data_IF_423206442911
#
_entry.id   IF_423206442911
#
_cell.length_a   1.000
_cell.length_b   1.000
_cell.length_c   1.000
_cell.angle_alpha   90.00
_cell.angle_beta   90.00
_cell.angle_gamma   90.00
#
_symmetry.space_group_name_H-M   'P 1'
#
loop_
_entity.id
_entity.type
_entity.pdbx_description
1 polymer ?
#
# COMPACT_ATOMS: atom_id res chain seq x y z
N UNK A 1 -0.30 -13.59 10.63
CA UNK A 1 -0.16 -13.30 9.25
C UNK A 1 -0.71 -12.35 8.97
N UNK A 2 -0.59 -11.22 8.22
CA UNK A 2 -2.22 -9.72 7.93
C UNK A 2 -2.20 -10.29 6.18
N UNK A 3 -3.11 -10.39 6.16
CA UNK A 3 -3.64 -10.95 4.82
C UNK A 3 -3.62 -9.19 3.97
N UNK A 4 -3.22 -8.53 3.42
CA UNK A 4 -3.39 -8.03 2.24
C UNK A 4 -4.26 -8.47 1.15
N UNK A 5 -5.47 -7.60 1.20
CA UNK A 5 -6.92 -8.02 0.34
C UNK A 5 -6.84 -6.70 -0.24
N UNK A 6 -6.51 -6.60 -2.14
CA UNK A 6 -6.38 -6.08 -2.83
C UNK A 6 -7.60 -6.37 -3.88
N UNK A 7 -8.50 -5.16 -3.70
CA UNK A 7 -9.94 -4.92 -5.29
C UNK A 7 -9.11 -4.33 -5.97
N UNK A 8 -9.48 -4.58 -7.20
CA UNK A 8 -9.24 -3.86 -8.26
C UNK A 8 -10.46 -3.88 -9.77
N UNK A 9 -10.32 -2.58 -10.26
CA UNK A 9 -10.58 -2.53 -11.49
C UNK A 9 -9.82 -1.96 -12.82
N UNK A 10 -10.75 -1.91 -13.74
CA UNK A 10 -9.84 -1.28 -15.17
C UNK A 10 -9.05 0.13 -14.97
N UNK A 11 -9.81 0.98 -13.56
CA UNK A 11 -9.70 2.51 -13.52
C UNK A 11 -9.30 2.51 -12.09
N UNK A 12 -9.56 1.90 -11.00
CA UNK A 12 -9.26 2.32 -9.96
C UNK A 12 -9.18 0.81 -8.91
N UNK A 13 -8.28 0.85 -7.46
CA UNK A 13 -8.16 -0.29 -6.78
C UNK A 13 -8.57 0.52 -5.64
N UNK A 14 -8.63 -1.05 -4.66
CA UNK A 14 -8.37 -0.43 -2.88
C UNK A 14 -7.57 -1.69 -2.70
N UNK A 15 -6.46 -1.29 -1.72
CA UNK A 15 -6.28 -2.46 -0.70
C UNK A 15 -6.48 -2.13 0.39
N UNK A 16 -6.70 -3.32 1.18
CA UNK A 16 -7.54 -3.53 2.24
C UNK A 16 -6.71 -4.46 3.55
N UNK A 17 -6.92 -4.11 4.78
CA UNK A 17 -6.48 -5.34 5.45
C UNK A 17 -7.68 -5.17 6.74
N UNK A 18 -8.32 -6.71 6.26
CA UNK A 18 -9.37 -6.74 7.56
C UNK A 18 -8.77 -8.06 8.74
N UNK A 19 -9.10 -7.34 10.22
CA UNK A 19 -8.98 -8.45 10.89
C UNK A 19 -10.03 -8.22 12.11
N UNK A 20 -10.05 -9.45 12.03
CA UNK A 20 -11.74 -9.56 12.79
C UNK A 20 -12.78 -9.33 12.33
N UNK A 21 -13.16 -8.88 11.04
CA UNK A 21 -13.88 -8.28 10.25
C UNK A 21 -14.02 -6.87 10.71
N UNK A 22 -12.51 -6.36 11.05
CA UNK A 22 -12.76 -5.09 10.86
C UNK A 22 -11.62 -4.18 10.45
N UNK A 23 -11.29 -3.41 9.22
CA UNK A 23 -11.04 -2.87 8.13
C UNK A 23 -9.78 -1.97 9.03
N UNK A 24 -8.98 -2.60 8.91
CA UNK A 24 -7.68 -2.17 10.22
C UNK A 24 -6.65 -0.85 8.77
N UNK A 25 -6.55 -0.89 8.17
CA UNK A 25 -5.92 -0.47 7.05
C UNK A 25 -6.54 -0.49 5.42
N UNK A 26 -6.85 0.82 5.07
CA UNK A 26 -7.51 0.96 3.86
C UNK A 26 -6.85 1.82 3.14
N UNK A 27 -6.11 1.94 1.41
CA UNK A 27 -5.60 2.43 0.68
C UNK A 27 -6.47 2.14 -1.20
N UNK A 28 -6.82 3.42 -1.66
CA UNK A 28 -7.55 3.56 -2.44
C UNK A 28 -7.26 4.35 -3.73
N UNK A 29 -6.69 4.02 -5.00
CA UNK A 29 -6.47 4.52 -5.79
C UNK A 29 -6.91 4.86 -6.86
N UNK A 30 -6.54 5.60 -8.01
CA UNK A 30 -7.11 4.97 -9.23
C UNK A 30 -5.86 5.79 -10.35
N UNK A 31 -5.95 5.13 -11.43
CA UNK A 31 -5.00 4.95 -12.11
C UNK A 31 -4.93 5.60 -13.55
N UNK A 32 -4.41 7.12 -13.57
CA UNK A 32 -3.87 8.11 -14.35
C UNK A 32 -3.09 7.86 -15.42
N UNK A 33 -3.71 7.11 -17.04
CA UNK A 33 -2.93 6.89 -17.92
C UNK A 33 -2.37 5.51 -18.03
N UNK A 34 -1.27 5.65 -18.39
CA UNK A 34 -0.51 4.45 -18.60
C UNK A 34 0.77 3.72 -17.36
N UNK A 35 0.97 4.68 -16.75
CA UNK A 35 2.16 4.56 -15.80
C UNK A 35 1.76 5.52 -14.21
N UNK A 36 0.79 6.02 -14.00
CA UNK A 36 0.25 6.76 -12.50
C UNK A 36 -0.64 6.36 -12.19
N UNK A 37 -0.76 6.22 -10.48
CA UNK A 37 -1.10 5.82 -10.00
C UNK A 37 -1.38 7.08 -9.04
N UNK A 38 -2.83 7.43 -8.59
CA UNK A 38 -2.83 8.61 -7.81
C UNK A 38 -3.63 8.15 -7.01
N UNK A 39 -3.17 8.43 -5.47
CA UNK A 39 -3.35 7.69 -4.15
C UNK A 39 -4.76 8.48 -3.85
N UNK A 40 -6.22 8.50 -4.01
CA UNK A 40 -7.01 9.03 -3.46
C UNK A 40 -7.27 9.24 -1.92
N UNK A 41 -7.07 7.87 -0.92
CA UNK A 41 -7.45 7.69 0.21
C UNK A 41 -6.82 7.02 1.15
N UNK A 42 -6.03 7.22 2.07
CA UNK A 42 -4.87 6.14 3.10
C UNK A 42 -5.51 6.54 4.11
N UNK A 43 -6.13 5.53 4.57
CA UNK A 43 -6.89 4.97 6.55
C UNK A 43 -5.77 3.85 6.58
N UNK A 44 -5.27 4.26 7.98
CA UNK A 44 -4.51 3.32 8.79
C UNK A 44 -5.47 3.01 10.10
N UNK A 45 -5.62 2.05 10.82
CA UNK A 45 -6.22 2.35 12.08
C UNK A 45 -5.06 3.00 12.94
N UNK A 46 -5.42 3.53 13.72
CA UNK A 46 -4.34 4.20 15.27
C UNK A 46 -3.44 2.97 15.67
N UNK A 47 -4.04 1.69 15.67
CA UNK A 47 -2.63 0.45 16.05
C UNK A 47 -2.17 0.06 15.35
N UNK A 48 -2.33 0.39 13.68
CA UNK A 48 -1.27 -0.10 12.78
C UNK A 48 -0.57 1.43 13.08
N UNK A 49 -0.44 2.59 12.79
CA UNK A 49 -0.05 3.49 12.84
C UNK A 49 1.51 3.55 13.85
N UNK A 50 1.52 3.40 14.96
CA UNK A 50 2.69 2.83 15.86
C UNK A 50 3.71 1.94 15.76
N UNK A 51 3.41 0.92 14.77
CA UNK A 51 4.22 -0.06 14.77
C UNK A 51 5.45 0.18 13.36
N UNK A 52 6.08 1.00 13.79
CA UNK A 52 7.49 1.27 13.05
C UNK A 52 7.20 0.59 11.33
N UNK A 53 6.57 1.28 10.58
CA UNK A 53 6.81 0.73 9.13
C UNK A 53 7.54 2.49 8.84
N UNK A 54 7.68 3.24 9.34
CA UNK A 54 8.75 4.57 8.84
C UNK A 54 10.64 3.55 9.35
N UNK A 55 11.03 3.03 10.19
CA UNK A 55 12.06 3.00 10.70
C UNK A 55 12.49 1.91 10.15
N UNK A 56 12.30 0.80 9.73
CA UNK A 56 12.29 -0.74 9.10
C UNK A 56 12.69 -0.79 7.61
N UNK A 57 11.79 -0.38 6.81
CA UNK A 57 11.84 -0.24 5.29
C UNK A 57 12.62 0.47 4.81
N UNK A 58 13.71 1.13 5.10
CA UNK A 58 14.67 1.65 3.88
C UNK A 58 15.62 0.99 4.27
N UNK A 59 16.12 -0.65 5.30
CA UNK A 59 16.92 -1.22 5.52
C UNK A 59 16.69 -2.85 4.49
N UNK A 60 16.01 -3.12 3.94
CA UNK A 60 15.69 -3.77 2.72
C UNK A 60 15.79 -3.58 1.10
N UNK A 61 17.23 -2.83 0.96
CA UNK A 61 17.51 -2.78 0.03
C UNK A 61 17.17 -3.52 -1.28
N UNK A 62 16.34 -2.15 -1.91
CA UNK A 62 16.09 -2.19 -3.11
C UNK A 62 17.19 -2.12 -4.03
N UNK A 63 18.11 -2.97 -3.86
CA UNK A 63 19.02 -2.97 -5.14
C UNK A 63 18.72 -3.04 -6.24
N UNK A 64 18.30 -2.21 -6.57
CA UNK A 64 18.32 -2.02 -8.49
C UNK A 64 19.57 -2.21 -9.20
N UNK A 65 20.12 -3.58 -9.51
CA UNK A 65 20.83 -4.10 -10.88
C UNK A 65 20.94 -2.69 -11.75
N UNK A 66 21.80 -2.03 -11.77
CA UNK A 66 21.80 -0.90 -12.80
C UNK A 66 21.64 -1.19 -13.83
N UNK A 67 21.64 0.11 -14.71
CA UNK A 67 22.07 0.43 -15.14
C UNK A 67 22.38 2.14 -15.60
N UNK A 68 23.16 2.58 -15.46
CA UNK A 68 23.22 4.49 -15.58
C UNK A 68 23.56 4.09 -17.38
N UNK A 69 22.37 4.79 -18.11
CA UNK A 69 22.93 5.27 -19.31
C UNK A 69 22.68 6.82 -19.36
#
# INVERSE_FOLDING_TARGET
>A
MMNIQHDYNSENGEFYIEEQGQRIAELSYYRSGANRLLIDHTEVAPRLRGRALRHNWLSRSFTLPGKMV
#
